data_IF_194739531830
#
_entry.id   IF_194739531830
#
_cell.length_a   1.000
_cell.length_b   1.000
_cell.length_c   1.000
_cell.angle_alpha   90.00
_cell.angle_beta   90.00
_cell.angle_gamma   90.00
#
_symmetry.space_group_name_H-M   'P 1'
#
loop_
_entity.id
_entity.type
_entity.pdbx_description
1 polymer ?
#
# COMPACT_ATOMS: atom_id res chain seq x y z
N UNK A 1 1.59 12.07 -13.04
CA UNK A 1 1.35 10.87 -11.93
C UNK A 1 1.23 9.47 -12.79
N UNK A 2 2.13 9.16 -12.58
CA UNK A 2 2.50 7.74 -13.67
C UNK A 2 1.59 6.55 -14.07
N UNK A 3 1.36 6.41 -14.70
CA UNK A 3 -0.18 5.17 -15.00
C UNK A 3 0.53 4.42 -14.40
N UNK A 4 -0.27 3.26 -13.61
CA UNK A 4 0.06 1.58 -13.30
C UNK A 4 0.66 0.70 -14.47
N UNK A 5 0.38 1.42 -15.93
CA UNK A 5 0.93 0.61 -17.35
C UNK A 5 2.38 0.94 -17.09
N UNK A 6 2.95 2.27 -16.73
CA UNK A 6 4.23 2.98 -16.47
C UNK A 6 5.09 2.45 -15.64
N UNK A 7 4.21 2.19 -14.16
CA UNK A 7 5.15 1.61 -13.43
C UNK A 7 5.57 0.06 -13.39
N UNK A 8 4.36 -0.74 -14.37
CA UNK A 8 4.83 -1.92 -14.51
C UNK A 8 6.06 -1.90 -15.42
N UNK A 9 6.05 -0.98 -16.47
CA UNK A 9 7.03 -1.35 -17.38
C UNK A 9 8.60 -0.83 -16.63
N UNK A 10 8.27 0.12 -15.86
CA UNK A 10 9.43 0.48 -14.87
C UNK A 10 9.57 -0.98 -13.96
N UNK A 11 9.55 -1.36 -13.81
CA UNK A 11 9.48 -2.43 -12.42
C UNK A 11 9.90 -3.85 -13.16
N UNK A 12 9.59 -3.53 -14.23
CA UNK A 12 10.19 -5.16 -15.48
C UNK A 12 11.50 -4.46 -16.01
N UNK A 13 11.54 -3.11 -16.30
CA UNK A 13 13.10 -2.73 -17.07
C UNK A 13 14.31 -2.84 -15.44
N UNK A 14 13.40 -2.31 -14.43
CA UNK A 14 14.84 -2.87 -13.44
C UNK A 14 14.45 -4.04 -13.08
N UNK A 15 13.88 -4.86 -13.18
CA UNK A 15 14.00 -6.20 -13.11
C UNK A 15 15.18 -6.97 -13.80
N UNK A 16 14.90 -6.63 -14.92
CA UNK A 16 16.13 -7.08 -15.68
C UNK A 16 17.55 -7.05 -15.12
N UNK A 17 17.60 -5.99 -14.42
CA UNK A 17 19.23 -5.08 -14.34
C UNK A 17 20.22 -5.09 -12.81
N UNK A 18 19.14 -4.94 -12.19
CA UNK A 18 19.42 -4.79 -10.93
C UNK A 18 19.41 -6.15 -9.95
N UNK A 19 20.56 -5.80 -9.12
CA UNK A 19 20.72 -7.25 -8.31
C UNK A 19 19.25 -7.58 -7.33
N UNK A 20 18.99 -8.86 -7.47
CA UNK A 20 17.72 -9.49 -6.99
C UNK A 20 18.28 -10.19 -6.08
N UNK A 21 17.30 -9.60 -4.48
CA UNK A 21 16.77 -9.96 -3.46
C UNK A 21 15.59 -11.03 -3.59
N UNK A 22 15.65 -12.59 -3.26
CA UNK A 22 14.30 -13.57 -3.47
C UNK A 22 14.43 -13.83 -1.47
N UNK A 23 13.37 -13.63 -1.33
CA UNK A 23 12.69 -13.98 -0.28
C UNK A 23 12.04 -15.15 -0.18
N UNK A 24 12.02 -16.41 0.94
CA UNK A 24 11.39 -17.54 1.16
C UNK A 24 9.73 -17.05 1.64
N UNK A 25 8.65 -17.47 1.92
CA UNK A 25 7.99 -17.40 2.37
C UNK A 25 8.35 -17.58 4.35
N UNK A 26 7.37 -16.42 5.26
CA UNK A 26 7.83 -16.03 6.44
C UNK A 26 9.76 -15.74 6.69
N UNK A 27 10.29 -15.61 5.79
CA UNK A 27 11.53 -15.14 5.77
C UNK A 27 11.54 -13.37 6.71
N UNK A 28 12.16 -13.25 7.55
CA UNK A 28 12.53 -11.49 8.08
C UNK A 28 13.48 -11.34 7.58
N UNK A 29 13.88 -10.09 6.78
CA UNK A 29 15.04 -9.47 6.94
C UNK A 29 15.10 -8.18 7.96
N UNK A 30 16.62 -7.51 7.95
CA UNK A 30 16.31 -6.24 8.36
C UNK A 30 15.87 -5.29 6.90
N UNK A 31 16.09 -3.82 7.24
CA UNK A 31 15.47 -2.87 5.98
C UNK A 31 16.63 -2.37 5.94
N UNK A 32 16.28 -2.13 3.96
CA UNK A 32 17.98 -2.23 3.84
C UNK A 32 18.87 -0.54 4.49
N UNK A 33 20.14 -0.56 4.03
CA UNK A 33 20.62 0.51 4.78
C UNK A 33 19.99 1.57 4.18
N UNK A 34 20.59 2.98 4.61
CA UNK A 34 20.95 4.12 4.61
C UNK A 34 21.26 4.41 2.94
N UNK A 35 21.01 5.07 1.74
CA UNK A 35 21.18 5.02 0.87
C UNK A 35 20.75 3.87 -0.38
N UNK A 36 20.41 2.81 -0.21
CA UNK A 36 19.72 1.84 -0.95
C UNK A 36 18.16 1.72 -0.58
N UNK A 37 18.03 1.60 -2.03
CA UNK A 37 16.29 1.55 -2.35
C UNK A 37 15.93 0.06 -2.94
N UNK A 38 14.81 -0.17 -2.34
CA UNK A 38 14.45 -2.12 -3.30
C UNK A 38 13.34 -1.49 -3.64
N UNK A 39 12.85 -2.20 -4.44
CA UNK A 39 11.41 -2.63 -5.11
C UNK A 39 10.95 -3.88 -5.12
N UNK A 40 10.01 -3.67 -4.66
CA UNK A 40 9.34 -5.02 -4.60
C UNK A 40 8.49 -5.54 -6.10
N UNK A 41 8.97 -6.29 -6.12
CA UNK A 41 9.01 -7.10 -8.06
C UNK A 41 7.61 -7.90 -7.49
N UNK A 42 7.99 -8.40 -6.98
CA UNK A 42 6.72 -10.03 -6.89
C UNK A 42 6.26 -10.34 -5.27
N UNK A 43 5.34 -10.76 -5.08
CA UNK A 43 4.53 -11.22 -3.60
C UNK A 43 4.14 -10.53 -2.92
N UNK A 44 4.28 -10.43 -1.72
CA UNK A 44 3.76 -9.38 -0.29
C UNK A 44 4.56 -9.64 0.98
N UNK A 45 4.70 -8.44 0.85
CA UNK A 45 6.21 -8.07 2.35
C UNK A 45 5.06 -7.01 3.30
N UNK A 46 5.02 -7.58 4.88
CA UNK A 46 4.77 -6.42 5.64
C UNK A 46 5.75 -5.98 5.79
N UNK A 47 6.15 -4.66 6.71
CA UNK A 47 6.80 -4.25 7.21
C UNK A 47 6.42 -4.12 8.96
N UNK A 48 6.96 -4.51 9.82
CA UNK A 48 6.85 -5.03 11.18
C UNK A 48 7.68 -4.22 11.49
N UNK A 49 6.94 -3.77 13.36
CA UNK A 49 7.61 -3.46 14.28
C UNK A 49 7.52 -4.15 15.58
N UNK A 50 8.69 -4.46 16.10
CA UNK A 50 8.43 -5.24 17.51
C UNK A 50 9.59 -3.80 18.18
N UNK A 51 9.14 -3.23 19.35
CA UNK A 51 9.61 -2.82 20.15
C UNK A 51 10.12 -3.74 21.27
N UNK A 52 11.31 -3.14 21.72
CA UNK A 52 12.05 -3.73 23.25
C UNK A 52 11.36 -4.97 23.72
N UNK A 53 9.70 -4.40 24.29
CA UNK A 53 9.34 -5.34 25.16
C UNK A 53 7.81 -5.07 24.63
N UNK A 54 7.27 -5.11 23.40
CA UNK A 54 6.23 -5.11 22.12
C UNK A 54 5.70 -6.51 21.94
N UNK A 55 4.51 -6.56 21.70
CA UNK A 55 3.89 -7.16 20.54
C UNK A 55 4.35 -7.06 19.10
N UNK A 56 4.50 -7.91 18.02
CA UNK A 56 4.73 -7.63 17.04
C UNK A 56 3.41 -6.40 16.37
N UNK A 57 3.57 -5.43 15.81
CA UNK A 57 2.88 -4.78 15.06
C UNK A 57 3.34 -5.16 13.74
N UNK A 58 2.01 -5.33 12.95
CA UNK A 58 2.40 -4.37 11.52
C UNK A 58 1.96 -3.73 11.29
N UNK A 59 2.98 -2.75 9.86
CA UNK A 59 2.83 -1.61 10.00
C UNK A 59 2.47 -1.12 8.46
N UNK A 60 2.87 -2.09 7.72
CA UNK A 60 2.29 -1.97 5.97
C UNK A 60 2.27 -3.28 5.31
N UNK A 61 1.09 -3.27 4.98
CA UNK A 61 1.25 -4.58 3.96
C UNK A 61 1.69 -4.05 2.20
N UNK A 62 3.17 -4.70 1.84
CA UNK A 62 3.57 -3.79 0.66
C UNK A 62 3.36 -4.82 -0.73
N UNK A 63 3.15 -4.36 -1.63
CA UNK A 63 2.75 -5.09 -3.16
C UNK A 63 3.36 -5.27 -3.68
N UNK A 64 3.70 -5.95 -5.01
CA UNK A 64 4.75 -5.47 -6.50
C UNK A 64 4.41 -3.73 -6.56
N UNK A 65 5.42 -2.93 -7.21
CA UNK A 65 6.05 -1.61 -7.20
C UNK A 65 6.38 -0.77 -6.17
N UNK A 66 5.77 -1.43 -4.74
CA UNK A 66 6.11 -0.46 -3.75
C UNK A 66 7.80 -0.55 -2.98
N UNK A 67 7.95 1.21 -2.91
CA UNK A 67 9.28 0.83 -2.16
C UNK A 67 9.67 0.90 -1.18
N UNK A 68 11.04 0.34 -0.90
CA UNK A 68 11.51 0.15 0.77
C UNK A 68 13.15 0.73 0.60
N UNK A 69 12.86 1.37 1.44
CA UNK A 69 14.20 1.94 2.15
C UNK A 69 14.60 2.44 3.41
N UNK A 70 15.64 2.92 3.96
CA UNK A 70 15.77 3.01 5.68
C UNK A 70 14.68 3.75 6.09
N UNK A 71 14.55 5.10 5.10
CA UNK A 71 13.20 5.97 5.51
C UNK A 71 12.00 5.59 5.22
N UNK A 72 11.57 4.40 4.87
CA UNK A 72 10.01 3.91 5.01
C UNK A 72 9.79 3.78 6.44
N UNK A 73 10.39 3.75 7.25
CA UNK A 73 9.99 3.57 8.87
C UNK A 73 10.74 4.74 9.76
N UNK A 74 10.60 5.13 10.36
CA UNK A 74 11.85 5.80 11.68
C UNK A 74 13.17 4.65 11.49
N UNK A 75 13.90 5.49 11.24
CA UNK A 75 15.51 4.87 11.53
C UNK A 75 15.86 4.28 12.97
N UNK A 76 15.22 3.54 13.59
CA UNK A 76 15.12 2.97 14.82
C UNK A 76 15.40 1.39 15.04
N UNK A 77 16.25 0.55 15.86
CA UNK A 77 16.04 -0.93 16.09
C UNK A 77 14.75 -1.26 15.89
N UNK A 78 13.83 -2.56 15.63
CA UNK A 78 13.32 -3.25 15.78
C UNK A 78 11.61 -3.64 14.33
N UNK A 79 12.34 -2.67 13.41
CA UNK A 79 11.61 -2.77 12.30
C UNK A 79 12.12 -3.67 11.96
N UNK A 80 11.70 -4.66 10.82
CA UNK A 80 11.99 -5.22 9.74
C UNK A 80 10.86 -5.34 8.66
N UNK A 81 11.38 -5.93 7.58
CA UNK A 81 10.51 -6.54 6.63
C UNK A 81 10.69 -7.97 6.55
N UNK A 82 9.34 -8.43 6.62
CA UNK A 82 8.99 -10.62 5.87
C UNK A 82 8.22 -10.41 5.29
N UNK A 83 8.31 -11.60 4.44
CA UNK A 83 7.93 -12.15 3.40
C UNK A 83 6.70 -12.92 3.64
N UNK A 84 5.46 -12.12 3.48
CA UNK A 84 3.77 -13.06 3.68
C UNK A 84 4.15 -14.10 2.48
N UNK A 85 4.38 -13.81 1.24
CA UNK A 85 4.40 -14.93 0.17
C UNK A 85 5.92 -15.34 0.05
N UNK A 86 6.60 -16.07 -1.45
CA UNK A 86 8.06 -15.83 -1.77
C UNK A 86 7.61 -14.52 -2.32
N UNK A 87 8.60 -13.94 -2.03
CA UNK A 87 8.67 -12.70 -3.08
C UNK A 87 10.43 -12.44 -3.26
N UNK A 88 9.87 -11.63 -4.56
CA UNK A 88 11.61 -11.27 -5.11
C UNK A 88 11.35 -9.48 -4.76
N UNK A 89 12.44 -9.15 -4.67
CA UNK A 89 12.80 -7.65 -4.43
C UNK A 89 14.03 -7.20 -5.70
N UNK A 90 14.29 -6.01 -6.07
CA UNK A 90 15.32 -5.11 -6.83
C UNK A 90 16.05 -4.18 -6.41
N UNK A 91 17.30 -4.61 -5.74
CA UNK A 91 18.20 -3.27 -5.75
C UNK A 91 17.60 -1.98 -7.14
N UNK A 92 17.40 -0.42 -6.63
CA UNK A 92 17.21 0.31 -7.52
C UNK A 92 18.68 1.38 -7.59
N UNK A 93 19.63 1.27 -8.56
CA UNK A 93 20.81 1.88 -7.65
C UNK A 93 20.38 3.44 -8.21
N UNK A 94 21.37 4.53 -7.51
CA UNK A 94 21.10 5.82 -8.47
C UNK A 94 20.91 5.94 -9.73
N UNK A 95 20.58 7.03 -10.22
CA UNK A 95 20.89 6.83 -11.60
C UNK A 95 22.41 7.16 -12.01
N UNK A 96 23.26 8.30 -11.16
CA UNK A 96 24.60 8.32 -11.26
C UNK A 96 25.33 7.14 -11.11
N UNK A 97 24.64 5.83 -10.86
CA UNK A 97 24.97 4.30 -11.16
C UNK A 97 24.92 3.56 -12.48
N UNK A 98 23.75 4.09 -12.54
CA UNK A 98 23.04 3.43 -13.77
C UNK A 98 22.25 4.21 -15.05
N UNK A 99 22.97 4.44 -15.73
CA UNK A 99 22.91 5.28 -17.12
C UNK A 99 21.63 5.14 -17.71
N UNK A 100 21.25 3.67 -17.73
CA UNK A 100 19.90 3.10 -18.80
C UNK A 100 18.87 3.56 -18.02
N UNK A 101 18.04 3.97 -16.73
CA UNK A 101 17.00 4.92 -16.67
C UNK A 101 17.60 6.28 -16.78
N UNK A 102 16.25 7.37 -17.12
CA UNK A 102 16.78 8.44 -17.22
C UNK A 102 16.66 9.16 -15.86
N UNK A 103 17.27 10.35 -15.36
CA UNK A 103 16.99 10.28 -13.99
C UNK A 103 15.54 10.88 -13.79
N UNK A 104 14.92 11.65 -14.29
CA UNK A 104 13.83 12.35 -14.22
C UNK A 104 12.52 11.40 -14.07
N UNK A 105 12.56 9.96 -15.02
CA UNK A 105 11.90 8.68 -14.60
C UNK A 105 12.04 7.83 -13.41
N UNK A 106 12.96 7.98 -12.78
CA UNK A 106 14.09 7.20 -11.43
C UNK A 106 13.12 7.97 -10.07
N UNK A 107 12.99 9.45 -10.55
CA UNK A 107 13.19 10.04 -9.31
C UNK A 107 11.26 10.44 -9.61
N UNK A 108 10.36 10.80 -10.62
CA UNK A 108 9.22 10.73 -10.67
C UNK A 108 8.58 9.30 -9.79
N UNK A 109 9.12 8.32 -10.34
CA UNK A 109 8.41 6.91 -10.37
C UNK A 109 9.18 6.93 -8.45
N UNK A 110 10.11 7.06 -8.26
CA UNK A 110 9.98 7.29 -6.36
C UNK A 110 9.10 8.02 -5.62
N UNK A 111 9.19 9.13 -6.32
CA UNK A 111 8.45 10.07 -5.20
C UNK A 111 7.03 9.67 -5.76
N UNK A 112 6.67 9.40 -6.70
CA UNK A 112 4.95 9.09 -7.00
C UNK A 112 4.45 7.33 -5.78
N UNK A 113 5.55 6.45 -6.14
CA UNK A 113 5.30 5.45 -4.80
C UNK A 113 5.66 5.49 -3.90
N UNK A 114 6.39 6.17 -3.25
CA UNK A 114 6.60 7.08 -2.00
C UNK A 114 5.44 7.78 -1.20
N UNK A 115 4.76 8.91 -2.20
CA UNK A 115 3.37 9.18 -1.82
C UNK A 115 2.30 8.25 -2.09
N UNK A 116 2.20 7.48 -2.51
CA UNK A 116 1.14 6.62 -2.66
C UNK A 116 1.03 5.85 -0.87
N UNK A 117 2.18 5.13 -0.82
CA UNK A 117 2.84 4.58 0.25
C UNK A 117 2.36 5.56 1.26
N UNK A 118 2.57 6.62 1.53
CA UNK A 118 2.56 8.35 2.75
C UNK A 118 0.80 7.92 2.92
N UNK A 119 0.03 8.31 1.58
CA UNK A 119 -1.08 8.18 1.74
C UNK A 119 -1.77 7.06 2.48
N UNK A 120 -1.54 5.83 2.25
CA UNK A 120 -1.72 4.51 2.74
C UNK A 120 -1.47 4.40 4.20
N UNK A 121 -0.26 5.19 4.21
CA UNK A 121 -0.09 5.37 5.91
C UNK A 121 -1.24 6.32 6.36
N UNK A 122 -1.36 7.11 6.45
CA UNK A 122 -2.03 8.07 6.30
C UNK A 122 -3.63 7.72 6.99
N UNK A 123 -4.47 6.91 5.93
CA UNK A 123 -5.64 6.31 5.77
C UNK A 123 -5.49 5.02 7.12
N UNK A 124 -4.21 3.97 7.33
CA UNK A 124 -4.12 3.72 7.76
C UNK A 124 -4.00 4.16 9.47
N UNK A 125 -3.76 5.14 10.20
CA UNK A 125 -3.43 6.18 11.22
C UNK A 125 -4.96 6.04 11.63
N UNK A 126 -6.10 6.93 10.55
CA UNK A 126 -7.02 6.74 10.63
C UNK A 126 -7.58 6.10 10.99
N UNK A 127 -7.93 4.70 10.38
CA UNK A 127 -8.08 3.62 10.46
C UNK A 127 -8.40 2.95 12.09
N UNK A 128 -7.17 3.04 12.55
CA UNK A 128 -6.58 2.47 13.81
C UNK A 128 -7.02 3.76 15.06
N UNK A 129 -7.18 4.85 14.64
CA UNK A 129 -7.37 5.86 15.36
C UNK A 129 -8.78 6.54 16.12
N UNK A 130 -9.86 6.14 14.59
CA UNK A 130 -10.99 6.55 15.13
C UNK A 130 -12.23 5.46 15.06
N UNK A 131 -11.49 4.20 13.82
CA UNK A 131 -12.89 3.33 13.33
C UNK A 131 -13.04 2.50 14.94
N UNK A 132 -14.12 2.29 14.53
CA UNK A 132 -14.61 1.06 15.51
C UNK A 132 -14.24 -0.43 14.74
N UNK A 133 -14.25 -1.38 15.64
CA UNK A 133 -13.53 -2.78 15.41
C UNK A 133 -14.60 -3.30 13.60
N UNK A 134 -15.45 -3.40 13.94
CA UNK A 134 -16.69 -3.71 12.80
C UNK A 134 -16.06 -3.02 11.46
N UNK A 135 -15.87 -1.68 11.82
CA UNK A 135 -15.72 -0.46 10.65
C UNK A 135 -14.49 -0.71 10.11
N UNK A 136 -13.28 -1.03 10.98
CA UNK A 136 -11.94 -1.07 11.02
C UNK A 136 -11.72 -2.85 9.74
N UNK A 137 -12.36 -3.64 10.30
CA UNK A 137 -12.25 -4.63 9.41
C UNK A 137 -13.21 -4.89 7.91
N UNK A 138 -14.38 -3.94 7.90
CA UNK A 138 -14.59 -3.50 6.91
C UNK A 138 -14.18 -2.12 5.43
N UNK A 139 -13.23 -1.56 6.39
CA UNK A 139 -12.47 -0.81 5.67
C UNK A 139 -11.08 -2.00 5.34
N UNK A 140 -11.00 -2.48 5.70
CA UNK A 140 -9.40 -3.39 5.24
C UNK A 140 -9.95 -4.16 4.15
N UNK A 141 -11.34 -5.17 4.26
CA UNK A 141 -11.55 -6.10 3.46
C UNK A 141 -11.79 -5.05 1.99
N UNK A 142 -12.35 -3.73 2.23
CA UNK A 142 -12.41 -2.52 0.91
C UNK A 142 -11.82 -2.58 0.62
N UNK A 143 -10.54 -2.00 1.00
CA UNK A 143 -8.95 -1.90 0.43
C UNK A 143 -8.64 -2.71 -0.01
N UNK A 144 -8.67 -4.30 -0.17
CA UNK A 144 -7.96 -5.01 -1.07
C UNK A 144 -9.11 -5.59 -2.05
N UNK A 145 -10.49 -5.54 -1.95
CA UNK A 145 -11.38 -5.24 -3.25
C UNK A 145 -11.12 -4.23 -4.27
N UNK A 146 -10.82 -3.22 -3.44
CA UNK A 146 -10.72 -1.85 -4.56
C UNK A 146 -9.47 -2.16 -5.21
N UNK A 147 -8.46 -2.95 -5.05
CA UNK A 147 -7.08 -3.39 -5.89
C UNK A 147 -7.36 -4.28 -6.85
N UNK A 148 -8.72 -5.34 -6.37
CA UNK A 148 -8.90 -6.00 -7.36
C UNK A 148 -10.31 -5.71 -8.60
N UNK A 149 -11.04 -4.58 -8.11
CA UNK A 149 -12.30 -4.09 -9.02
C UNK A 149 -11.48 -3.96 -10.14
N UNK A 150 -12.32 -4.00 -11.08
CA UNK A 150 -12.69 -4.27 -12.45
C UNK A 150 -14.51 -3.52 -12.94
N UNK A 151 -13.76 -2.77 -14.02
CA UNK A 151 -15.29 -1.46 -14.26
C UNK A 151 -16.56 -2.85 -14.42
N UNK A 152 -17.58 -2.43 -13.49
CA UNK A 152 -18.91 -3.22 -13.95
C UNK A 152 -18.81 -4.41 -12.97
N UNK A 153 -17.62 -4.72 -11.93
CA UNK A 153 -17.76 -6.03 -10.99
C UNK A 153 -18.83 -5.84 -9.75
N UNK A 154 -19.99 -6.46 -9.71
CA UNK A 154 -20.36 -6.12 -8.42
C UNK A 154 -19.54 -7.05 -7.08
N UNK A 155 -19.13 -8.16 -7.55
CA UNK A 155 -18.57 -9.05 -6.63
C UNK A 155 -17.02 -9.35 -7.20
N UNK A 156 -15.97 -9.37 -5.89
CA UNK A 156 -14.61 -9.00 -6.41
C UNK A 156 -14.25 -10.32 -5.37
N UNK A 157 -13.20 -11.30 -5.57
CA UNK A 157 -12.65 -12.28 -4.95
C UNK A 157 -11.00 -11.37 -4.56
N UNK A 158 -10.70 -11.88 -3.29
CA UNK A 158 -9.31 -10.90 -2.43
C UNK A 158 -8.87 -12.33 -1.81
N UNK A 159 -7.69 -11.88 -1.86
CA UNK A 159 -6.26 -12.64 -1.73
C UNK A 159 -5.84 -12.12 -0.41
N UNK A 160 -5.88 -13.29 0.62
CA UNK A 160 -5.64 -13.14 1.99
C UNK A 160 -4.34 -13.92 2.40
N UNK A 161 -3.16 -13.34 1.68
CA UNK A 161 -2.16 -14.61 1.87
C UNK A 161 -1.59 -14.26 3.24
N UNK A 162 -1.72 -13.66 4.02
CA UNK A 162 -1.11 -13.06 5.75
C UNK A 162 -1.93 -14.18 6.69
N UNK A 163 -1.58 -14.19 7.60
CA UNK A 163 -2.07 -14.83 8.73
C UNK A 163 -3.64 -13.95 9.52
N UNK A 164 -4.18 -14.62 9.78
CA UNK A 164 -5.50 -13.83 10.41
C UNK A 164 -4.15 -12.74 11.56
N UNK A 165 -3.54 -13.80 12.24
CA UNK A 165 -2.76 -12.67 13.58
C UNK A 165 -2.55 -11.89 12.68
N UNK A 166 -1.31 -11.59 11.38
CA UNK A 166 -0.98 -10.71 10.36
C UNK A 166 -1.90 -9.32 10.51
N UNK A 167 -3.13 -9.42 10.10
CA UNK A 167 -4.64 -8.93 10.19
C UNK A 167 -4.66 -8.46 11.14
N UNK A 168 -4.81 -8.97 12.70
CA UNK A 168 -5.07 -8.70 13.76
C UNK A 168 -4.31 -7.80 14.09
N UNK A 169 -2.95 -8.02 14.45
CA UNK A 169 -2.02 -6.63 14.53
C UNK A 169 -1.99 -5.79 13.53
N UNK A 170 -2.36 -5.90 11.96
CA UNK A 170 -2.14 -4.85 11.61
C UNK A 170 -3.55 -3.86 12.47
N UNK A 171 -4.98 -4.38 12.25
CA UNK A 171 -6.20 -3.86 12.78
C UNK A 171 -6.03 -3.06 14.09
N UNK A 172 -5.03 -3.48 15.21
CA UNK A 172 -4.64 -3.31 16.36
C UNK A 172 -5.97 -4.13 16.98
N UNK A 173 -6.59 -5.19 16.71
CA UNK A 173 -7.43 -5.98 17.38
C UNK A 173 -6.74 -7.41 17.58
N UNK A 174 -7.29 -7.99 18.49
CA UNK A 174 -7.69 -9.30 18.93
C UNK A 174 -7.82 -10.15 17.84
N UNK A 175 -7.47 -11.37 17.51
CA UNK A 175 -7.41 -12.72 16.36
C UNK A 175 -8.90 -12.97 16.78
N UNK A 176 -9.37 -13.03 18.04
CA UNK A 176 -10.77 -13.89 18.20
C UNK A 176 -11.63 -12.71 17.83
N UNK A 177 -11.50 -11.23 18.25
CA UNK A 177 -12.59 -10.21 17.76
C UNK A 177 -12.49 -10.03 16.49
N UNK A 178 -11.73 -10.43 15.29
CA UNK A 178 -11.27 -10.30 13.94
C UNK A 178 -12.42 -11.66 13.64
N UNK A 179 -11.63 -12.91 13.92
CA UNK A 179 -12.54 -13.63 14.09
C UNK A 179 -14.36 -13.69 13.78
N UNK A 180 -14.47 -13.09 14.97
CA UNK A 180 -15.87 -12.90 15.29
C UNK A 180 -16.58 -11.86 14.45
N UNK A 181 -16.07 -10.70 13.96
CA UNK A 181 -16.40 -10.07 13.19
C UNK A 181 -16.86 -10.44 11.85
N UNK A 182 -15.43 -10.99 11.35
CA UNK A 182 -15.41 -11.74 9.70
C UNK A 182 -16.40 -12.50 10.05
N UNK A 183 -17.05 -13.14 10.71
CA UNK A 183 -18.47 -14.29 10.44
C UNK A 183 -19.77 -13.47 10.92
N UNK A 184 -19.89 -11.97 11.30
CA UNK A 184 -20.62 -11.25 11.54
C UNK A 184 -20.97 -10.53 10.17
N UNK A 185 -19.94 -10.41 9.26
CA UNK A 185 -19.74 -9.78 7.77
C UNK A 185 -20.39 -10.60 7.09
N UNK A 186 -20.09 -12.03 7.16
CA UNK A 186 -20.73 -13.19 6.40
C UNK A 186 -21.94 -13.33 6.63
N UNK A 187 -22.57 -13.45 7.50
CA UNK A 187 -23.72 -13.66 8.17
C UNK A 187 -24.58 -12.56 7.49
N UNK A 188 -24.40 -11.34 7.62
CA UNK A 188 -25.09 -9.90 7.24
C UNK A 188 -24.44 -9.85 5.41
N UNK A 189 -24.19 -10.96 4.88
CA UNK A 189 -24.31 -11.21 3.39
C UNK A 189 -23.39 -10.35 2.68
N UNK A 190 -22.36 -9.76 3.26
CA UNK A 190 -21.82 -8.70 2.65
C UNK A 190 -20.20 -9.36 2.14
N UNK A 191 -19.77 -10.54 2.41
CA UNK A 191 -18.56 -10.98 2.39
C UNK A 191 -18.94 -12.45 2.29
N UNK A 192 -18.50 -13.33 1.40
CA UNK A 192 -18.17 -14.91 1.69
C UNK A 192 -16.99 -15.54 2.00
N UNK A 193 -16.77 -16.48 3.03
CA UNK A 193 -15.37 -17.48 3.07
C UNK A 193 -15.97 -18.20 1.80
N UNK A 194 -14.90 -17.95 0.85
CA UNK A 194 -14.77 -19.23 -0.60
C UNK A 194 -13.11 -20.16 -0.53
N UNK A 195 -12.52 -19.72 0.65
CA UNK A 195 -11.53 -20.51 1.29
C UNK A 195 -10.83 -19.68 2.39
N UNK A 196 -9.71 -20.56 3.49
CA UNK A 196 -9.17 -20.50 4.05
C UNK A 196 -7.96 -19.05 3.59
N UNK A 197 -7.77 -18.56 2.41
CA UNK A 197 -7.01 -17.46 1.95
C UNK A 197 -7.80 -16.57 0.62
N UNK A 198 -8.86 -16.96 0.55
CA UNK A 198 -10.06 -16.17 -0.78
C UNK A 198 -10.94 -15.49 -0.12
N UNK A 199 -11.82 -14.63 0.37
CA UNK A 199 -12.47 -14.25 0.61
C UNK A 199 -13.63 -13.87 -0.74
N UNK A 200 -14.97 -13.59 -1.00
CA UNK A 200 -15.86 -12.84 -1.53
C UNK A 200 -16.50 -11.80 -1.23
N UNK A 201 -15.86 -10.69 -2.19
CA UNK A 201 -17.15 -9.81 -1.56
C UNK A 201 -18.59 -9.59 -2.42
N UNK A 202 -19.64 -10.04 -1.64
CA UNK A 202 -20.77 -10.01 -2.54
C UNK A 202 -21.61 -8.74 -2.75
N UNK A 203 -21.76 -8.30 -1.74
CA UNK A 203 -22.27 -6.79 -2.20
C UNK A 203 -20.88 -5.73 -1.68
N UNK A 204 -20.60 -5.09 -2.62
CA UNK A 204 -19.06 -4.10 -2.72
C UNK A 204 -20.01 -2.31 -2.13
N UNK A 205 -21.29 -2.49 -2.47
CA UNK A 205 -21.75 -1.30 -2.12
C UNK A 205 -22.03 -1.23 -0.69
N UNK A 206 -22.80 -1.97 0.05
CA UNK A 206 -22.92 -2.23 1.04
C UNK A 206 -21.48 -2.50 2.27
N UNK A 207 -20.75 -3.02 1.41
CA UNK A 207 -19.31 -3.12 2.48
C UNK A 207 -18.83 -1.49 2.56
N UNK A 208 -18.82 -0.84 1.40
CA UNK A 208 -18.57 0.83 1.25
C UNK A 208 -19.31 1.24 2.19
N UNK A 209 -20.69 1.15 2.56
CA UNK A 209 -21.36 1.96 3.61
C UNK A 209 -20.71 1.51 5.40
N UNK A 210 -20.49 0.42 5.19
CA UNK A 210 -19.66 0.01 6.44
C UNK A 210 -18.17 0.68 6.72
N UNK A 211 -17.50 1.39 6.06
CA UNK A 211 -16.54 2.03 5.90
C UNK A 211 -16.72 3.47 6.06
N UNK A 212 -16.62 4.20 6.84
CA UNK A 212 -16.43 5.76 7.25
C UNK A 212 -15.35 6.47 6.25
N UNK A 213 -14.49 5.69 5.59
CA UNK A 213 -13.25 5.81 5.28
C UNK A 213 -13.28 5.54 3.31
N UNK A 214 -15.09 4.82 3.02
CA UNK A 214 -14.76 4.02 1.91
C UNK A 214 -13.95 5.50 0.44
N UNK A 215 -14.71 6.47 0.53
CA UNK A 215 -14.55 7.45 -0.08
C UNK A 215 -12.71 8.30 -0.35
N UNK A 216 -11.84 7.92 1.00
CA UNK A 216 -10.39 7.88 1.11
C UNK A 216 -9.97 6.53 0.22
N UNK A 217 -10.52 5.48 0.47
CA UNK A 217 -10.03 4.05 0.09
C UNK A 217 -10.37 3.99 -1.30
N UNK A 218 -10.89 4.80 -1.93
CA UNK A 218 -11.83 5.03 -3.47
C UNK A 218 -10.30 6.00 -4.45
N UNK A 219 -10.24 6.69 -3.46
CA UNK A 219 -9.35 7.66 -4.37
C UNK A 219 -7.91 6.89 -4.06
N UNK A 220 -7.26 6.32 -3.04
CA UNK A 220 -5.86 5.36 -2.69
C UNK A 220 -5.62 4.02 -3.28
N UNK A 221 -6.67 3.42 -3.60
CA UNK A 221 -6.76 2.49 -4.10
C UNK A 221 -7.30 1.70 -5.15
N UNK A 222 -8.68 2.42 -5.61
CA UNK A 222 -9.41 2.52 -7.05
C UNK A 222 -8.07 2.47 -8.37
N UNK A 223 -7.82 1.37 -9.17
CA UNK A 223 -6.92 1.66 -9.88
C UNK A 223 -7.92 2.81 -11.22
N UNK A 224 -6.82 3.91 -11.71
CA UNK A 224 -7.13 4.33 -12.65
C UNK A 224 -6.52 3.75 -13.79
N UNK A 225 -7.66 2.58 -15.03
CA UNK A 225 -7.22 1.79 -15.81
C UNK A 225 -7.27 3.10 -16.83
N UNK A 226 -6.10 3.50 -17.65
CA UNK A 226 -6.21 4.33 -18.53
C UNK A 226 -7.78 4.80 -19.12
N UNK A 227 -7.31 6.16 -18.80
CA UNK A 227 -8.43 7.52 -19.26
C UNK A 227 -8.32 7.44 -20.90
N UNK A 228 -8.22 6.18 -21.94
CA UNK A 228 -8.37 6.62 -23.66
C UNK A 228 -9.78 7.89 -23.38
N UNK A 229 -9.85 8.50 -23.92
CA UNK A 229 -9.93 9.51 -25.35
C UNK A 229 -11.66 9.48 -25.26
N UNK A 230 -12.52 10.67 -24.88
CA UNK A 230 -13.58 10.84 -25.46
C UNK A 230 -13.62 12.40 -24.94
N UNK A 231 -13.25 13.58 -25.85
CA UNK A 231 -13.85 14.79 -26.48
C UNK A 231 -13.17 15.92 -25.12
N UNK A 232 -12.23 16.66 -25.66
CA UNK A 232 -12.27 17.87 -25.22
C UNK A 232 -13.38 18.54 -25.23
N UNK A 233 -13.91 19.35 -24.27
CA UNK A 233 -13.96 20.81 -24.18
C UNK A 233 -13.25 22.00 -23.43
N UNK A 234 -12.08 22.42 -24.43
CA UNK A 234 -11.85 24.17 -23.57
C UNK A 234 -12.84 24.74 -22.91
N UNK A 235 -12.64 25.15 -21.97
CA UNK A 235 -13.10 26.38 -21.27
C UNK A 235 -11.99 26.92 -21.11
N UNK A 236 -11.23 27.85 -21.51
CA UNK A 236 -10.34 28.79 -20.84
C UNK A 236 -11.15 29.61 -19.82
N UNK A 237 -10.62 29.63 -18.94
CA UNK A 237 -11.02 30.93 -17.86
C UNK A 237 -9.16 30.68 -16.95
N UNK A 238 -8.97 32.24 -17.08
CA UNK A 238 -7.74 32.86 -16.85
C UNK A 238 -7.98 32.96 -15.60
N UNK A 239 -7.04 32.70 -15.00
CA UNK A 239 -6.50 32.91 -12.94
C UNK A 239 -5.01 32.99 -12.72
N UNK A 240 -4.59 34.51 -12.99
CA UNK A 240 -3.85 34.90 -12.17
C UNK A 240 -3.33 34.16 -11.13
N UNK A 241 -1.93 33.75 -10.96
CA UNK A 241 -0.79 33.24 -9.84
C UNK A 241 -0.54 34.06 -8.71
N UNK A 242 -0.84 33.99 -7.67
CA UNK A 242 -0.43 35.33 -6.78
C UNK A 242 1.06 34.62 -6.34
N UNK A 243 2.32 35.50 -6.74
CA UNK A 243 3.46 34.94 -5.73
C UNK A 243 3.33 35.11 -4.03
N UNK A 244 3.18 34.31 -3.74
CA UNK A 244 3.84 34.06 -1.82
C UNK A 244 3.89 32.69 -1.86
N UNK A 245 5.19 31.67 -1.48
CA UNK A 245 5.74 31.37 -0.21
C UNK A 245 7.34 31.13 -0.06
N UNK A 246 8.33 31.80 -0.05
CA UNK A 246 9.20 31.80 0.76
C UNK A 246 8.92 31.45 2.15
N UNK A 247 9.14 29.59 1.92
CA UNK A 247 9.26 28.98 3.64
C UNK A 247 10.87 29.13 3.74
N UNK A 248 11.39 30.09 4.51
CA UNK A 248 12.60 30.49 4.96
C UNK A 248 12.57 28.74 6.28
N UNK A 249 13.44 28.09 6.15
CA UNK A 249 13.88 27.18 7.26
C UNK A 249 14.78 28.10 8.33
N UNK A 250 13.96 27.81 9.26
CA UNK A 250 15.11 28.57 10.56
C UNK A 250 13.97 27.87 11.87
N UNK A 251 14.23 26.94 12.76
CA UNK A 251 14.38 27.29 14.21
C UNK A 251 15.09 25.43 14.40
N UNK A 252 16.51 25.58 14.22
CA UNK A 252 17.17 25.15 15.42
C UNK A 252 16.69 25.59 16.87
N UNK A 253 16.98 24.51 18.06
CA UNK A 253 17.02 25.08 19.56
C UNK A 253 15.66 25.82 19.94
N UNK A 254 14.96 24.75 20.60
CA UNK A 254 15.04 24.60 22.18
C UNK A 254 14.87 22.98 22.89
#
# INVERSE_FOLDING_TARGET
>A
MLDETEVSRFVKVIGAKGDCLHLRSQQRVPLPPAGRVLILREGMLAIDAMPAKGKLQVLDFLVAGDVVSASSVLPAPGYSLRAITRASLVSLDPPAVDRSIPAQDYWAFLVARSLNQLARASIHQLLIGRLETEQRVASFILSLALRNLRKGMRQVSVDLPMSRTDIANYLVINCDTLSRTMMRLCDSGLIERHSRHVLRVIDLEALRRRSPLASLLSAVFERRDGQESGSASCVEESASVPSMLKITVSVLLW
#
